data_IF_781526658328
#
_entry.id   IF_781526658328
#
_cell.length_a   1.000
_cell.length_b   1.000
_cell.length_c   1.000
_cell.angle_alpha   90.00
_cell.angle_beta   90.00
_cell.angle_gamma   90.00
#
_symmetry.space_group_name_H-M   'P 1'
#
loop_
_entity.id
_entity.type
_entity.pdbx_description
1 polymer ?
#
# COMPACT_ATOMS: atom_id res chain seq x y z
N UNK A 1 -15.42 10.30 34.27
CA UNK A 1 -15.28 9.48 32.98
C UNK A 1 -16.23 9.00 32.41
N UNK A 2 -17.02 7.77 32.94
CA UNK A 2 -18.21 7.28 31.98
C UNK A 2 -18.77 7.43 31.15
N UNK A 3 -19.54 8.71 31.80
CA UNK A 3 -20.88 9.26 31.31
C UNK A 3 -20.23 10.48 29.77
N UNK A 4 -18.95 10.61 29.91
CA UNK A 4 -18.29 11.74 28.84
C UNK A 4 -17.64 10.05 28.04
N UNK A 5 -17.37 9.29 28.53
CA UNK A 5 -17.16 8.10 27.27
C UNK A 5 -18.51 7.46 26.17
N UNK A 6 -19.55 7.60 27.31
CA UNK A 6 -20.60 7.40 26.40
C UNK A 6 -20.96 8.39 25.67
N UNK A 7 -20.91 9.62 26.10
CA UNK A 7 -21.15 10.62 24.64
C UNK A 7 -20.34 10.29 23.39
N UNK A 8 -18.90 10.79 23.66
CA UNK A 8 -17.71 10.12 22.68
C UNK A 8 -18.43 8.75 21.44
N UNK A 9 -19.08 7.89 22.33
CA UNK A 9 -19.17 6.65 21.43
C UNK A 9 -20.87 6.88 20.77
N UNK A 10 -21.35 7.80 21.31
CA UNK A 10 -22.79 8.13 20.51
C UNK A 10 -22.55 9.30 19.80
N UNK A 11 -21.61 10.24 19.62
CA UNK A 11 -21.18 10.65 18.87
C UNK A 11 -20.78 10.09 17.57
N UNK A 12 -19.55 9.52 17.87
CA UNK A 12 -18.61 8.43 16.55
C UNK A 12 -19.78 7.74 15.96
N UNK A 13 -20.61 7.01 16.79
CA UNK A 13 -21.82 6.22 15.64
C UNK A 13 -22.55 7.15 15.22
N UNK A 14 -22.95 8.18 15.72
CA UNK A 14 -23.45 9.62 14.20
C UNK A 14 -22.94 10.01 13.32
N UNK A 15 -21.57 10.14 13.47
CA UNK A 15 -21.09 10.55 12.54
C UNK A 15 -20.39 9.49 11.49
N UNK A 16 -20.55 8.45 11.87
CA UNK A 16 -19.82 7.01 10.83
C UNK A 16 -21.23 6.62 10.05
N UNK A 17 -22.59 6.92 11.24
CA UNK A 17 -23.67 6.26 10.45
C UNK A 17 -23.99 7.67 9.14
N UNK A 18 -23.66 9.00 9.33
CA UNK A 18 -23.77 9.96 8.73
C UNK A 18 -22.93 9.82 7.58
N UNK A 19 -21.63 9.25 7.21
CA UNK A 19 -21.21 9.53 6.33
C UNK A 19 -21.10 7.73 5.40
N UNK A 20 -22.00 6.74 6.42
CA UNK A 20 -22.15 5.83 5.52
C UNK A 20 -23.31 6.20 4.50
N UNK A 21 -24.22 6.74 5.03
CA UNK A 21 -25.47 7.11 4.53
C UNK A 21 -24.90 8.24 3.55
N UNK A 22 -23.77 8.99 3.26
CA UNK A 22 -23.49 10.33 2.67
C UNK A 22 -23.14 9.68 1.36
N UNK A 23 -21.81 8.85 1.19
CA UNK A 23 -21.52 7.61 0.62
C UNK A 23 -22.09 6.75 -0.42
N UNK A 24 -23.20 6.09 0.23
CA UNK A 24 -24.42 5.47 -0.70
C UNK A 24 -24.75 7.02 -1.76
N UNK A 25 -25.20 7.75 -1.28
CA UNK A 25 -25.62 8.68 -2.35
C UNK A 25 -24.04 9.74 -2.98
N UNK A 26 -23.30 9.41 -3.04
CA UNK A 26 -22.23 9.73 -3.51
C UNK A 26 -21.17 9.18 -3.67
N UNK A 27 -21.39 8.11 -4.42
CA UNK A 27 -19.66 7.10 -4.68
C UNK A 27 -18.76 7.85 -5.42
N UNK A 28 -18.68 8.63 -5.96
CA UNK A 28 -17.39 9.34 -6.64
C UNK A 28 -16.78 10.69 -5.97
N UNK A 29 -16.69 10.35 -4.64
CA UNK A 29 -16.03 11.53 -3.75
C UNK A 29 -14.46 10.69 -4.01
N UNK A 30 -13.44 11.56 -4.41
CA UNK A 30 -12.08 11.46 -3.99
C UNK A 30 -11.29 10.29 -3.59
N UNK A 31 -10.60 9.78 -4.14
CA UNK A 31 -9.83 8.44 -3.71
C UNK A 31 -8.84 8.90 -2.45
N UNK A 32 -8.99 8.39 -1.35
CA UNK A 32 -7.79 8.25 -0.56
C UNK A 32 -7.56 7.08 -0.17
N UNK A 33 -6.53 6.43 0.81
CA UNK A 33 -6.42 5.02 1.24
C UNK A 33 -6.72 4.66 2.18
N UNK A 34 -7.60 3.54 2.23
CA UNK A 34 -8.44 2.97 3.56
C UNK A 34 -7.83 1.98 3.60
N UNK A 35 -6.42 1.77 3.80
CA UNK A 35 -5.56 0.50 3.93
C UNK A 35 -5.75 -0.58 4.64
N UNK A 36 -5.82 -1.66 4.68
CA UNK A 36 -5.88 -2.93 5.49
C UNK A 36 -4.44 -3.89 5.00
N UNK A 37 -4.05 -4.19 6.46
CA UNK A 37 -3.15 -5.00 6.55
C UNK A 37 -3.42 -6.60 7.49
N UNK A 38 -3.09 -7.46 6.68
CA UNK A 38 -3.62 -9.00 7.45
C UNK A 38 -2.53 -9.87 8.06
N UNK A 39 -1.80 -9.66 9.00
CA UNK A 39 -0.45 -10.56 8.88
C UNK A 39 0.03 -11.54 10.53
N UNK A 40 -0.26 -12.84 10.29
CA UNK A 40 0.47 -13.58 11.36
C UNK A 40 1.67 -13.41 11.78
N UNK A 41 2.81 -12.34 11.21
CA UNK A 41 4.05 -12.23 11.61
C UNK A 41 4.41 -10.58 12.27
N UNK A 42 3.21 -10.11 12.68
CA UNK A 42 3.29 -8.70 13.27
C UNK A 42 4.10 -8.27 14.14
N UNK A 43 5.03 -9.15 14.96
CA UNK A 43 5.95 -9.07 16.03
C UNK A 43 7.08 -9.67 15.69
N UNK A 44 7.52 -10.12 14.67
CA UNK A 44 8.97 -10.76 13.66
C UNK A 44 8.94 -9.74 12.53
N UNK A 45 7.77 -8.64 11.78
CA UNK A 45 8.09 -7.49 10.89
C UNK A 45 7.11 -6.90 11.27
N UNK A 46 7.82 -5.51 10.93
CA UNK A 46 7.10 -4.42 11.03
C UNK A 46 7.06 -3.29 9.87
N UNK A 47 7.39 -3.26 8.65
CA UNK A 47 7.62 -2.77 8.01
C UNK A 47 6.36 -2.29 7.02
N UNK A 48 5.34 -2.84 7.07
CA UNK A 48 4.26 -2.76 7.17
C UNK A 48 3.39 -1.91 7.59
N UNK A 49 3.97 -2.06 9.32
CA UNK A 49 2.88 -1.60 10.09
C UNK A 49 3.46 -0.01 9.70
N UNK A 50 4.52 0.32 9.62
CA UNK A 50 5.16 1.22 9.25
C UNK A 50 4.75 2.36 7.84
N UNK A 51 4.49 1.19 7.37
CA UNK A 51 3.93 2.47 6.00
C UNK A 51 2.15 2.46 6.26
N UNK A 52 1.74 1.72 7.09
CA UNK A 52 -0.09 2.01 6.94
C UNK A 52 0.01 3.04 7.93
N UNK A 53 0.88 3.07 9.48
CA UNK A 53 1.46 4.12 9.99
C UNK A 53 1.53 5.91 9.37
N UNK A 54 2.15 5.79 8.38
CA UNK A 54 2.73 6.90 7.29
C UNK A 54 1.30 6.87 6.76
N UNK A 55 0.80 6.42 6.47
CA UNK A 55 -0.84 6.60 5.68
C UNK A 55 -1.64 6.80 6.01
N UNK A 56 -1.88 6.43 7.21
CA UNK A 56 -2.91 6.70 7.92
C UNK A 56 -2.60 8.30 9.18
N UNK A 57 -1.64 9.07 8.58
CA UNK A 57 -1.52 10.51 9.90
C UNK A 57 -2.52 10.80 9.14
N UNK A 58 -2.33 11.46 7.90
CA UNK A 58 -3.39 12.74 7.71
C UNK A 58 -4.39 12.41 6.49
N UNK A 59 -4.08 11.97 5.97
CA UNK A 59 -4.78 11.29 4.68
C UNK A 59 -6.01 10.45 4.74
N UNK A 60 -5.22 9.23 5.10
CA UNK A 60 -5.49 7.96 4.99
C UNK A 60 -6.44 7.48 6.28
N UNK A 61 -6.63 5.84 6.40
CA UNK A 61 -7.48 5.53 7.32
C UNK A 61 -6.82 4.18 7.11
N UNK A 62 -6.12 3.15 8.41
CA UNK A 62 -5.24 2.28 8.47
C UNK A 62 -6.02 1.14 9.34
N UNK A 63 -6.20 0.21 8.88
CA UNK A 63 -6.52 -1.06 10.03
C UNK A 63 -5.29 -2.13 9.69
N UNK A 64 -4.76 -2.49 11.26
CA UNK A 64 -3.76 -3.44 11.06
C UNK A 64 -4.12 -4.57 11.93
N UNK A 65 -4.77 -6.25 11.17
CA UNK A 65 -5.38 -6.96 11.91
C UNK A 65 -4.27 -8.02 11.93
N UNK A 66 -4.04 -8.53 13.34
CA UNK A 66 -3.06 -9.68 13.16
C UNK A 66 -4.09 -10.59 13.02
N UNK A 67 -3.66 -12.12 12.49
CA UNK A 67 -4.20 -12.88 12.45
C UNK A 67 -3.61 -14.31 12.98
N UNK A 68 -4.33 -14.91 13.71
CA UNK A 68 -4.35 -16.39 14.51
C UNK A 68 -4.75 -17.41 13.82
N UNK A 69 -4.21 -18.17 13.34
CA UNK A 69 -5.00 -19.21 13.24
C UNK A 69 -5.58 -20.38 13.71
N UNK A 70 -6.57 -20.83 13.66
CA UNK A 70 -7.18 -22.12 14.28
C UNK A 70 -8.95 -21.74 14.16
N UNK A 71 -9.52 -22.53 14.66
CA UNK A 71 -11.10 -22.03 14.79
C UNK A 71 -11.11 -21.40 16.15
N UNK A 72 -12.34 -20.89 16.08
CA UNK A 72 -12.64 -19.46 17.17
C UNK A 72 -13.10 -20.83 18.60
N UNK A 73 -12.41 -20.49 19.46
CA UNK A 73 -12.55 -21.27 21.09
C UNK A 73 -12.54 -19.73 21.78
N UNK A 74 -12.36 -21.13 23.07
CA UNK A 74 -12.10 -19.98 24.59
C UNK A 74 -11.21 -19.96 24.72
N UNK A 75 -10.03 -20.84 23.78
CA UNK A 75 -8.38 -20.94 23.73
C UNK A 75 -8.17 -19.13 23.17
N UNK A 76 -8.39 -19.59 21.68
CA UNK A 76 -8.00 -19.04 20.63
C UNK A 76 -8.68 -17.14 20.70
N UNK A 77 -10.13 -17.11 21.35
CA UNK A 77 -10.13 -16.07 22.05
C UNK A 77 -9.40 -15.53 23.18
N UNK A 78 -8.85 -16.03 24.16
CA UNK A 78 -7.81 -15.63 24.97
C UNK A 78 -6.48 -15.00 24.46
N UNK A 79 -6.02 -16.15 23.27
CA UNK A 79 -5.06 -15.47 22.75
C UNK A 79 -4.90 -14.66 21.90
N UNK A 80 -6.17 -14.00 21.01
CA UNK A 80 -6.76 -12.77 20.64
C UNK A 80 -6.47 -11.96 21.61
N UNK A 81 -7.28 -11.80 22.46
CA UNK A 81 -7.03 -10.39 24.08
C UNK A 81 -5.54 -10.52 24.15
N UNK A 82 -4.90 -11.51 24.46
CA UNK A 82 -3.11 -11.22 24.35
C UNK A 82 -2.70 -10.37 23.76
N UNK A 83 -3.04 -11.08 22.16
CA UNK A 83 -2.27 -10.16 20.77
C UNK A 83 -2.62 -8.64 20.78
N UNK A 84 -4.25 -8.89 20.99
CA UNK A 84 -4.76 -7.32 20.94
C UNK A 84 -3.26 -6.21 22.34
N UNK A 85 -3.58 -6.68 23.46
CA UNK A 85 -2.75 -6.29 24.19
C UNK A 85 -1.30 -5.82 23.86
N UNK A 86 -0.63 -6.60 23.22
CA UNK A 86 0.71 -6.71 22.50
C UNK A 86 0.06 -5.61 21.60
N UNK A 87 -0.60 -5.62 20.51
CA UNK A 87 -0.59 -4.43 19.53
C UNK A 87 -1.07 -3.19 19.60
N UNK A 88 -2.04 -2.75 20.62
CA UNK A 88 -1.87 -1.48 21.42
C UNK A 88 -0.19 -1.28 22.03
N UNK A 89 0.22 -1.80 22.85
CA UNK A 89 1.39 -1.47 23.47
C UNK A 89 2.48 -0.88 22.26
N UNK A 90 2.82 -1.52 21.12
CA UNK A 90 2.96 -0.97 19.85
C UNK A 90 2.59 0.07 19.52
N UNK A 91 1.49 0.33 18.99
CA UNK A 91 0.79 1.75 19.08
C UNK A 91 0.99 2.70 19.50
N UNK A 92 1.22 2.76 21.12
CA UNK A 92 1.24 3.69 22.22
C UNK A 92 2.53 4.03 21.91
N UNK A 93 3.66 3.61 21.39
CA UNK A 93 4.73 4.12 21.70
C UNK A 93 5.69 4.50 20.07
N UNK A 94 4.09 4.27 19.32
CA UNK A 94 4.63 5.44 17.86
C UNK A 94 3.74 6.49 17.67
N UNK A 95 2.68 7.13 18.38
CA UNK A 95 1.85 7.84 17.99
C UNK A 95 0.93 7.31 16.88
N UNK A 96 0.59 6.05 16.55
CA UNK A 96 -0.08 5.76 15.23
C UNK A 96 -1.80 6.27 15.52
N UNK A 97 -2.09 6.31 14.07
CA UNK A 97 -3.36 6.45 13.91
C UNK A 97 -4.19 5.70 13.37
N UNK A 98 -3.44 4.22 13.55
CA UNK A 98 -4.14 2.77 12.85
C UNK A 98 -4.82 1.75 13.99
N UNK A 99 -5.87 1.86 13.33
CA UNK A 99 -6.64 0.70 13.85
C UNK A 99 -6.33 -0.72 14.35
N UNK A 100 -6.18 -1.35 15.55
CA UNK A 100 -5.40 -2.51 15.53
C UNK A 100 -6.87 -3.16 15.91
N UNK A 101 -6.51 -4.44 15.10
CA UNK A 101 -7.57 -5.72 15.72
C UNK A 101 -6.83 -7.09 15.91
N UNK A 102 -7.79 -8.02 15.77
CA UNK A 102 -7.17 -9.18 15.74
C UNK A 102 -8.25 -10.50 15.29
N UNK A 103 -8.20 -11.13 14.53
CA UNK A 103 -8.74 -12.02 13.97
C UNK A 103 -8.56 -13.38 14.12
N UNK A 104 -9.47 -14.58 14.70
CA UNK A 104 -9.57 -15.92 14.49
C UNK A 104 -9.95 -17.08 12.90
N UNK A 105 -9.48 -17.50 12.06
CA UNK A 105 -9.63 -17.97 11.06
C UNK A 105 -8.80 -19.23 10.67
N UNK A 106 -10.02 -20.38 10.86
CA UNK A 106 -8.59 -21.92 10.13
C UNK A 106 -7.97 -21.44 8.84
N UNK A 107 -8.02 -20.21 8.32
CA UNK A 107 -6.82 -20.63 6.85
C UNK A 107 -7.31 -19.17 6.48
N UNK A 108 -5.51 -17.95 6.46
CA UNK A 108 -5.34 -16.97 5.80
C UNK A 108 -6.44 -16.59 4.79
N UNK A 109 -6.56 -17.24 3.81
CA UNK A 109 -7.47 -17.18 2.33
C UNK A 109 -9.05 -16.62 3.37
N UNK A 110 -9.00 -17.56 4.28
CA UNK A 110 -10.64 -17.40 4.91
C UNK A 110 -10.40 -15.85 5.90
N UNK A 111 -9.41 -15.77 6.38
CA UNK A 111 -9.46 -14.23 7.07
C UNK A 111 -9.39 -13.20 6.79
N UNK A 112 -8.67 -13.01 5.14
CA UNK A 112 -8.66 -12.20 4.33
C UNK A 112 -10.18 -12.06 3.34
N UNK A 113 -10.99 -13.23 3.38
CA UNK A 113 -12.48 -12.78 2.59
C UNK A 113 -12.80 -12.30 3.28
N UNK A 114 -13.26 -12.82 4.92
CA UNK A 114 -13.60 -11.94 5.59
C UNK A 114 -13.50 -10.43 6.16
N UNK A 115 -12.35 -10.30 6.16
CA UNK A 115 -11.75 -8.51 6.44
C UNK A 115 -12.66 -7.99 4.66
N UNK A 116 -11.72 -8.30 3.56
CA UNK A 116 -11.95 -7.60 2.46
C UNK A 116 -13.54 -6.91 2.58
N UNK A 117 -14.94 -7.67 2.90
CA UNK A 117 -16.10 -7.95 2.84
C UNK A 117 -16.48 -6.41 4.06
N UNK A 118 -15.73 -6.17 4.83
CA UNK A 118 -15.93 -5.81 6.18
C UNK A 118 -15.83 -4.04 5.93
N UNK A 119 -16.24 -3.29 6.65
CA UNK A 119 -16.25 -1.94 6.79
C UNK A 119 -15.19 -1.66 8.04
N UNK A 120 -14.07 -0.76 7.40
CA UNK A 120 -13.07 -0.31 8.20
C UNK A 120 -14.18 0.89 9.07
N UNK A 121 -13.41 1.47 9.89
CA UNK A 121 -13.50 2.17 11.20
C UNK A 121 -14.20 3.66 10.68
N UNK A 122 -13.92 3.81 9.45
CA UNK A 122 -14.49 5.05 9.08
C UNK A 122 -15.56 5.45 8.26
N UNK A 123 -16.67 3.76 8.14
CA UNK A 123 -17.77 3.58 7.95
C UNK A 123 -17.78 3.53 6.55
N UNK A 124 -16.25 3.18 5.76
CA UNK A 124 -16.44 3.06 4.43
C UNK A 124 -15.71 1.66 4.28
N UNK A 125 -16.08 1.01 3.31
CA UNK A 125 -14.99 -0.70 2.96
C UNK A 125 -13.82 0.20 2.79
N UNK A 126 -12.91 -1.06 3.01
CA UNK A 126 -11.17 -1.25 2.73
C UNK A 126 -11.57 -0.95 1.06
N UNK A 127 -10.27 -0.26 0.38
CA UNK A 127 -10.30 -0.05 -0.81
C UNK A 127 -8.29 -0.19 -1.24
N UNK A 128 -8.00 -0.58 -0.27
CA UNK A 128 -5.80 -0.98 -1.14
C UNK A 128 -5.79 -1.75 0.48
N UNK A 129 -5.49 -2.97 -0.11
CA UNK A 129 -4.61 -4.08 0.71
C UNK A 129 -3.30 -4.02 1.09
N UNK A 130 -2.47 -3.88 2.07
CA UNK A 130 -1.47 -4.15 2.04
C UNK A 130 -0.69 -5.47 2.80
N UNK A 131 0.22 -5.93 1.67
CA UNK A 131 0.47 -6.78 2.03
C UNK A 131 2.27 -7.16 2.06
N UNK A 132 3.17 -7.43 3.24
CA UNK A 132 4.37 -8.12 3.40
C UNK A 132 4.96 -9.13 3.33
N UNK A 133 6.05 -9.57 2.50
CA UNK A 133 6.36 -10.85 2.76
C UNK A 133 8.10 -10.27 2.69
N UNK A 134 9.11 -11.17 3.16
CA UNK A 134 10.71 -11.33 2.81
C UNK A 134 10.88 -11.34 1.05
N UNK A 135 11.89 -10.84 0.88
CA UNK A 135 12.15 -11.52 -0.41
C UNK A 135 12.87 -12.68 -0.11
N UNK A 136 13.02 -13.30 -1.44
CA UNK A 136 13.22 -15.15 -1.37
C UNK A 136 12.41 -16.22 -0.60
N UNK A 137 11.04 -15.41 -0.32
CA UNK A 137 9.77 -16.17 0.10
C UNK A 137 8.69 -16.49 -0.46
N UNK A 138 9.26 -17.53 -1.50
CA UNK A 138 8.21 -17.81 -2.32
C UNK A 138 6.56 -18.22 -2.42
N UNK A 139 6.54 -18.51 -1.10
CA UNK A 139 5.15 -19.39 -0.10
C UNK A 139 4.70 -18.43 0.07
N UNK A 140 4.56 -17.21 0.65
CA UNK A 140 4.11 -15.72 1.02
C UNK A 140 3.64 -14.96 -0.12
N UNK A 141 4.55 -15.34 -1.19
CA UNK A 141 3.98 -14.48 -2.15
C UNK A 141 2.51 -15.39 -3.36
N UNK A 142 3.10 -16.53 -2.85
CA UNK A 142 2.25 -17.49 -3.81
C UNK A 142 0.83 -17.39 -3.09
N UNK A 143 0.69 -17.63 -1.82
CA UNK A 143 -0.10 -17.03 -0.85
C UNK A 143 -1.62 -16.20 -1.39
N UNK A 144 -0.51 -14.72 -1.81
CA UNK A 144 -0.91 -13.58 -2.19
C UNK A 144 -1.20 -14.05 -3.32
N UNK A 145 -0.53 -14.70 -4.67
CA UNK A 145 -1.38 -14.76 -6.21
C UNK A 145 -2.59 -15.72 -5.54
N UNK A 146 -2.38 -16.69 -5.06
CA UNK A 146 -3.87 -17.45 -5.17
C UNK A 146 -4.92 -16.68 -4.92
N UNK A 147 -4.65 -16.13 -3.75
CA UNK A 147 -6.21 -15.40 -3.29
C UNK A 147 -6.55 -13.88 -4.09
N UNK A 148 -5.47 -13.31 -5.22
CA UNK A 148 -5.82 -12.46 -5.94
C UNK A 148 -6.89 -12.46 -6.78
N UNK A 149 -7.75 -13.27 -7.07
CA UNK A 149 -8.66 -13.36 -7.93
C UNK A 149 -9.80 -12.61 -6.79
N UNK A 150 -9.89 -13.49 -5.54
CA UNK A 150 -10.65 -12.27 -4.99
C UNK A 150 -10.63 -10.92 -4.47
N UNK A 151 -9.17 -10.07 -4.28
CA UNK A 151 -9.39 -8.92 -4.50
C UNK A 151 -9.42 -8.25 -5.54
N UNK A 152 -9.20 -9.22 -6.60
CA UNK A 152 -9.54 -8.51 -7.93
C UNK A 152 -11.39 -8.15 -7.80
N UNK A 153 -12.14 -9.50 -7.71
CA UNK A 153 -13.87 -9.89 -7.73
C UNK A 153 -13.93 -8.42 -6.75
N UNK A 154 -13.26 -7.95 -5.91
CA UNK A 154 -13.96 -6.47 -5.01
C UNK A 154 -13.07 -5.68 -4.91
N UNK A 155 -13.18 -5.46 -6.36
CA UNK A 155 -11.77 -3.57 -6.58
C UNK A 155 -10.89 -3.64 -5.56
N UNK A 156 -10.35 -4.26 -4.91
CA UNK A 156 -9.11 -2.91 -4.12
C UNK A 156 -8.04 -3.28 -4.94
N UNK A 157 -7.30 -1.82 -4.72
CA UNK A 157 -6.38 -2.07 -4.89
C UNK A 157 -4.97 -3.02 -4.25
N UNK A 158 -3.87 -3.16 -4.56
CA UNK A 158 -3.14 -3.91 -4.23
C UNK A 158 -1.83 -3.83 -3.79
N UNK A 159 -1.49 -3.44 -3.04
CA UNK A 159 0.31 -3.00 -2.41
C UNK A 159 1.14 -4.81 -1.99
N UNK A 160 2.27 -4.78 -1.85
CA UNK A 160 3.14 -5.91 -2.23
C UNK A 160 4.57 -5.76 -1.01
N UNK A 161 4.39 -5.63 -0.12
CA UNK A 161 5.84 -4.58 0.57
C UNK A 161 6.68 -5.89 0.44
N UNK A 162 8.15 -6.34 -1.01
CA UNK A 162 9.14 -6.86 -0.51
C UNK A 162 9.97 -6.18 0.27
N UNK A 163 10.26 -7.00 1.20
CA UNK A 163 11.39 -6.56 2.46
C UNK A 163 12.74 -6.79 2.62
N UNK A 164 13.56 -6.32 2.89
CA UNK A 164 14.92 -6.87 3.40
C UNK A 164 15.61 -6.62 4.57
N UNK A 165 16.99 -6.85 4.59
CA UNK A 165 17.35 -6.35 6.18
C UNK A 165 17.56 -4.99 5.95
N UNK A 166 17.76 -4.08 4.59
CA UNK A 166 18.13 -2.64 4.76
C UNK A 166 16.90 -1.49 5.13
N UNK A 167 15.59 -2.35 5.26
CA UNK A 167 14.38 -1.81 5.61
C UNK A 167 14.43 -0.52 4.50
N UNK A 168 13.54 0.55 5.11
CA UNK A 168 13.37 1.79 4.57
C UNK A 168 14.51 2.74 4.93
N UNK A 169 15.62 2.04 5.42
CA UNK A 169 17.18 3.12 5.28
C UNK A 169 17.12 4.40 5.84
N UNK A 170 17.30 5.68 5.81
CA UNK A 170 17.59 6.52 6.13
C UNK A 170 16.23 7.62 6.10
N UNK A 171 15.44 6.95 5.47
CA UNK A 171 13.50 7.42 5.02
C UNK A 171 13.87 9.27 4.34
N UNK A 172 14.74 8.68 3.23
CA UNK A 172 15.34 10.47 2.27
C UNK A 172 15.29 9.88 0.88
N UNK A 173 14.75 8.82 0.34
CA UNK A 173 14.43 8.56 -0.99
C UNK A 173 13.76 7.69 -1.04
N UNK A 174 12.45 8.17 -1.76
CA UNK A 174 11.11 7.58 -3.04
C UNK A 174 11.65 7.61 -4.00
N UNK A 175 11.75 6.10 -4.82
CA UNK A 175 11.69 6.19 -5.94
C UNK A 175 10.72 5.66 -6.69
N UNK A 176 9.47 6.43 -7.89
CA UNK A 176 8.69 5.57 -8.16
C UNK A 176 9.27 5.02 -9.83
N UNK A 177 8.73 4.20 -10.20
CA UNK A 177 8.87 3.63 -11.64
C UNK A 177 7.63 3.21 -12.42
N UNK A 178 7.25 4.32 -12.86
CA UNK A 178 5.73 4.45 -13.73
C UNK A 178 6.38 4.64 -15.29
N UNK A 179 6.11 4.07 -15.67
CA UNK A 179 5.56 3.41 -17.15
C UNK A 179 4.41 4.56 -17.29
N UNK A 180 4.72 5.55 -18.64
CA UNK A 180 2.86 6.02 -18.64
C UNK A 180 2.63 6.09 -19.67
N UNK A 181 2.45 4.49 -19.81
CA UNK A 181 1.04 3.60 -20.12
C UNK A 181 0.14 2.90 -19.53
N UNK A 182 0.88 3.07 -18.15
CA UNK A 182 -0.10 2.73 -17.27
C UNK A 182 0.12 3.99 -15.98
N UNK A 183 -1.52 4.40 -16.58
CA UNK A 183 -1.60 5.41 -15.84
C UNK A 183 -2.00 5.28 -14.42
N UNK A 184 -2.75 4.17 -14.06
CA UNK A 184 -3.81 3.86 -13.36
C UNK A 184 -2.63 3.25 -11.80
N UNK A 185 -1.71 2.59 -12.29
CA UNK A 185 -0.72 2.77 -11.52
C UNK A 185 0.43 3.56 -11.32
N UNK A 186 0.78 4.44 -11.78
CA UNK A 186 1.61 5.92 -11.87
C UNK A 186 0.99 6.30 -10.81
N UNK A 187 -0.50 6.74 -10.95
CA UNK A 187 -1.22 7.66 -10.56
C UNK A 187 -1.46 7.23 -8.59
N UNK A 188 -1.64 5.79 -8.36
CA UNK A 188 -1.77 5.50 -7.01
C UNK A 188 -0.85 5.48 -6.61
N UNK A 189 0.66 5.17 -7.13
CA UNK A 189 1.79 4.99 -6.49
C UNK A 189 2.74 6.74 -6.09
N UNK A 190 2.36 7.23 -7.26
CA UNK A 190 2.23 9.04 -6.74
C UNK A 190 1.91 9.18 -5.16
N UNK A 191 0.83 9.18 -5.15
CA UNK A 191 -0.28 9.69 -4.15
C UNK A 191 0.03 8.89 -2.68
N UNK A 192 0.35 7.15 -2.97
CA UNK A 192 0.86 6.52 -1.82
C UNK A 192 2.24 7.06 -1.28
N UNK A 193 3.12 7.82 -2.02
CA UNK A 193 4.64 8.50 -2.10
C UNK A 193 4.51 9.98 -1.38
N UNK A 194 3.31 10.43 -2.17
CA UNK A 194 2.91 12.25 -1.17
C UNK A 194 3.05 12.05 0.15
N UNK A 195 1.50 10.82 0.54
CA UNK A 195 1.23 10.42 1.45
C UNK A 195 2.37 10.20 2.58
N UNK A 196 3.43 9.17 2.43
CA UNK A 196 4.64 9.18 3.21
C UNK A 196 5.68 10.03 3.48
N UNK A 197 5.72 11.07 2.38
CA UNK A 197 6.20 12.39 2.43
C UNK A 197 5.51 13.34 3.54
N UNK A 198 4.19 12.86 3.82
CA UNK A 198 3.68 14.07 4.75
C UNK A 198 3.44 13.34 5.82
N UNK A 199 4.57 12.13 6.41
CA UNK A 199 4.43 11.94 7.60
C UNK A 199 5.96 12.64 8.13
N UNK A 200 6.16 12.65 9.96
CA UNK A 200 7.51 13.38 10.11
C UNK A 200 8.43 13.02 10.11
N UNK A 201 8.50 11.23 10.11
CA UNK A 201 9.61 10.25 9.25
C UNK A 201 10.18 10.87 8.13
N UNK A 202 9.47 11.25 7.40
CA UNK A 202 9.98 11.41 5.76
C UNK A 202 9.99 12.93 5.89
N UNK A 203 10.06 13.54 6.47
CA UNK A 203 10.72 15.29 6.91
C UNK A 203 11.18 15.80 5.60
N UNK A 204 12.38 15.48 5.61
CA UNK A 204 13.12 15.00 4.98
C UNK A 204 13.42 14.20 3.12
N UNK A 205 12.38 13.44 2.78
CA UNK A 205 12.11 12.70 2.27
C UNK A 205 12.03 13.57 0.74
N UNK A 206 12.80 12.71 -0.60
CA UNK A 206 12.38 13.16 -2.01
C UNK A 206 11.51 11.92 -2.37
N UNK A 207 10.75 12.27 -3.64
CA UNK A 207 10.79 11.68 -4.52
C UNK A 207 11.14 12.01 -6.26
N UNK A 208 11.72 11.10 -6.46
CA UNK A 208 12.00 11.08 -8.07
C UNK A 208 11.38 9.63 -8.57
N UNK A 209 10.77 10.34 -9.48
CA UNK A 209 10.37 9.65 -10.81
C UNK A 209 10.87 9.14 -11.61
N UNK A 210 11.12 8.10 -12.23
CA UNK A 210 11.77 7.31 -13.37
C UNK A 210 10.45 6.97 -13.96
N UNK A 211 11.06 7.06 -15.84
CA UNK A 211 10.46 6.75 -16.94
C UNK A 211 11.50 6.54 -17.93
N UNK A 212 11.18 5.24 -18.67
CA UNK A 212 12.07 4.84 -19.83
C UNK A 212 11.72 5.70 -20.98
N UNK A 213 12.28 6.16 -22.07
CA UNK A 213 12.26 6.24 -23.16
C UNK A 213 13.04 5.30 -24.84
N UNK A 214 12.31 5.37 -25.05
CA UNK A 214 13.43 4.74 -26.63
C UNK A 214 13.57 5.57 -27.20
N UNK A 215 15.32 5.39 -27.97
CA UNK A 215 16.24 5.98 -28.66
C UNK A 215 15.66 7.09 -29.37
N UNK A 216 15.91 8.25 -29.43
CA UNK A 216 15.05 9.03 -30.32
C UNK A 216 13.76 9.54 -29.80
N UNK A 217 13.50 9.46 -28.87
CA UNK A 217 11.81 9.33 -28.47
C UNK A 217 11.71 10.70 -27.46
N UNK A 218 12.83 10.65 -26.89
CA UNK A 218 13.21 11.71 -25.74
C UNK A 218 12.28 12.88 -25.87
N UNK A 219 12.09 14.04 -26.33
CA UNK A 219 11.04 15.26 -26.78
C UNK A 219 9.59 14.54 -26.82
N UNK A 220 9.29 13.49 -27.45
CA UNK A 220 8.07 13.14 -27.87
C UNK A 220 7.48 12.81 -26.17
N UNK A 221 8.42 11.82 -25.28
CA UNK A 221 8.24 11.41 -24.10
C UNK A 221 7.99 12.33 -23.23
N UNK A 222 8.82 13.36 -23.13
CA UNK A 222 8.54 15.12 -22.33
C UNK A 222 7.81 15.79 -22.53
N UNK A 223 7.28 16.14 -23.89
CA UNK A 223 5.76 16.63 -24.04
C UNK A 223 4.49 16.19 -23.47
N UNK A 224 4.76 14.49 -24.26
CA UNK A 224 3.55 13.66 -23.29
C UNK A 224 3.33 13.55 -21.84
N UNK A 225 4.24 13.66 -21.19
CA UNK A 225 4.53 13.62 -20.09
C UNK A 225 4.00 15.50 -19.22
N UNK A 226 4.19 16.20 -19.83
CA UNK A 226 4.00 17.94 -19.56
C UNK A 226 2.54 17.68 -19.96
N UNK A 227 1.81 17.15 -21.01
CA UNK A 227 0.41 17.02 -21.02
C UNK A 227 -0.15 15.89 -19.92
N UNK A 228 0.35 15.51 -19.74
CA UNK A 228 -0.41 14.43 -18.68
C UNK A 228 -0.58 15.29 -17.45
N UNK A 229 0.36 15.83 -16.88
CA UNK A 229 0.69 17.01 -15.70
C UNK A 229 -0.24 17.79 -15.57
N UNK A 230 -0.54 18.37 -16.83
CA UNK A 230 -1.08 19.71 -16.96
C UNK A 230 -2.39 19.45 -17.41
N UNK A 231 -3.00 18.15 -17.59
CA UNK A 231 -4.64 17.72 -17.61
C UNK A 231 -4.36 17.53 -16.20
N UNK A 232 -3.95 17.30 -15.34
CA UNK A 232 -4.30 16.87 -13.92
C UNK A 232 -4.32 15.14 -13.57
N UNK A 233 -3.95 14.66 -14.73
CA UNK A 233 -3.79 13.19 -14.45
C UNK A 233 -2.78 12.57 -14.08
N UNK A 234 -1.21 13.42 -13.77
CA UNK A 234 -0.48 13.24 -12.75
C UNK A 234 -0.19 14.15 -11.92
N UNK A 235 -0.38 14.11 -10.69
CA UNK A 235 -0.32 15.10 -10.07
C UNK A 235 1.27 15.26 -9.29
N UNK A 236 2.34 15.41 -10.00
CA UNK A 236 3.53 15.72 -10.27
C UNK A 236 4.14 16.42 -10.41
N UNK A 237 5.39 17.34 -9.56
CA UNK A 237 6.09 18.16 -10.41
C UNK A 237 7.28 17.78 -11.77
N UNK A 238 6.85 18.43 -12.82
CA UNK A 238 7.81 17.75 -14.16
C UNK A 238 9.44 17.88 -12.97
N UNK A 239 9.76 18.89 -12.22
CA UNK A 239 11.12 18.46 -11.44
C UNK A 239 11.54 17.16 -11.12
N UNK A 240 10.41 16.31 -10.41
CA UNK A 240 10.57 14.74 -9.68
C UNK A 240 10.79 14.46 -10.81
N UNK A 241 10.75 14.30 -12.25
CA UNK A 241 10.83 13.29 -13.35
C UNK A 241 11.95 13.43 -13.82
N UNK A 242 12.99 11.66 -13.70
CA UNK A 242 13.79 11.86 -14.74
C UNK A 242 13.67 10.91 -15.46
N UNK A 243 13.84 11.30 -17.43
CA UNK A 243 13.95 10.63 -18.03
C UNK A 243 15.36 9.52 -18.44
N UNK A 244 14.84 8.52 -19.16
CA UNK A 244 16.12 7.88 -18.94
C UNK A 244 16.29 6.90 -20.46
N UNK A 245 17.32 7.38 -21.03
CA UNK A 245 17.10 6.23 -22.41
C UNK A 245 17.22 4.91 -22.07
N UNK A 246 16.56 4.07 -23.00
CA UNK A 246 16.80 2.93 -23.10
C UNK A 246 17.70 2.48 -24.12
N UNK A 247 18.97 2.31 -23.48
CA UNK A 247 20.10 2.23 -24.42
C UNK A 247 20.24 0.43 -25.13
N UNK A 248 19.57 -0.09 -24.41
CA UNK A 248 19.71 -1.69 -24.51
C UNK A 248 18.55 -2.69 -24.90
N UNK A 249 18.24 -3.68 -25.37
CA UNK A 249 17.52 -4.92 -25.07
C UNK A 249 17.35 -5.60 -23.66
N UNK A 250 17.89 -4.54 -22.74
CA UNK A 250 17.93 -5.08 -21.36
C UNK A 250 16.69 -5.06 -20.36
N UNK A 251 16.39 -5.61 -19.69
CA UNK A 251 15.10 -5.64 -19.20
C UNK A 251 14.89 -4.20 -18.37
N UNK A 252 13.91 -3.68 -18.50
CA UNK A 252 13.33 -2.86 -17.70
C UNK A 252 14.10 -2.94 -16.04
N UNK A 253 14.27 -4.09 -15.66
CA UNK A 253 14.45 -4.43 -14.06
C UNK A 253 16.08 -3.85 -14.12
N UNK A 254 16.80 -4.12 -15.13
CA UNK A 254 18.18 -3.81 -14.85
C UNK A 254 18.46 -2.14 -14.87
N UNK A 255 17.79 -1.32 -15.48
CA UNK A 255 17.57 -0.13 -14.91
C UNK A 255 16.76 0.36 -13.59
N UNK A 256 15.92 -0.17 -13.61
CA UNK A 256 15.44 -0.12 -11.56
C UNK A 256 16.94 -0.55 -10.98
N UNK A 257 17.75 -1.31 -10.93
CA UNK A 257 18.77 -1.79 -9.69
C UNK A 257 19.40 -0.87 -10.30
N UNK A 258 20.28 -0.23 -11.44
CA UNK A 258 21.36 0.68 -11.35
C UNK A 258 20.64 2.14 -10.83
N UNK A 259 19.37 2.44 -11.03
CA UNK A 259 18.91 3.97 -10.47
C UNK A 259 18.57 3.94 -9.14
N UNK A 260 18.39 2.66 -8.80
CA UNK A 260 17.13 2.65 -6.99
C UNK A 260 18.30 2.09 -6.45
N UNK A 261 19.17 1.97 -6.36
CA UNK A 261 20.19 0.92 -5.46
C UNK A 261 20.27 1.82 -4.00
N UNK A 262 20.58 2.81 -4.30
CA UNK A 262 20.78 4.10 -3.00
C UNK A 262 18.94 4.41 -2.44
N UNK A 263 17.85 4.12 -2.91
CA UNK A 263 16.44 4.09 -2.57
C UNK A 263 15.99 3.33 -1.15
N UNK A 264 15.52 4.36 -0.46
CA UNK A 264 15.28 4.08 0.79
C UNK A 264 13.59 3.35 0.78
N UNK A 265 12.97 3.70 -0.62
CA UNK A 265 11.59 3.28 -0.77
C UNK A 265 11.62 2.95 -2.14
N UNK A 266 11.40 1.40 -2.90
CA UNK A 266 10.77 2.00 -4.50
C UNK A 266 9.68 1.11 -4.88
N UNK A 267 9.05 2.23 -5.42
CA UNK A 267 7.77 1.51 -5.86
C UNK A 267 7.56 1.38 -7.33
N UNK A 268 7.02 0.12 -7.36
CA UNK A 268 6.82 -0.45 -9.38
C UNK A 268 5.70 -0.71 -9.33
N UNK A 269 5.14 -0.31 -10.70
CA UNK A 269 3.58 -1.06 -10.71
C UNK A 269 4.02 -1.54 -11.93
N UNK A 270 3.19 -2.69 -11.11
CA UNK A 270 2.65 -3.99 -11.89
C UNK A 270 1.56 -4.24 -13.00
N UNK A 271 1.07 -4.92 -13.74
CA UNK A 271 -0.20 -5.75 -14.15
C UNK A 271 -0.22 -7.12 -13.53
N UNK A 272 -1.54 -7.19 -13.40
CA UNK A 272 -2.44 -8.34 -12.86
C UNK A 272 -2.45 -9.04 -14.16
N UNK A 273 -1.91 -9.19 -15.14
CA UNK A 273 -1.88 -10.29 -16.45
C UNK A 273 -0.51 -10.90 -16.35
N UNK A 274 0.68 -9.91 -15.84
CA UNK A 274 1.84 -10.74 -15.16
C UNK A 274 1.76 -11.61 -14.02
N UNK A 275 1.10 -11.29 -13.21
CA UNK A 275 1.08 -11.75 -12.19
C UNK A 275 0.47 -13.41 -12.73
N UNK A 276 -0.56 -13.21 -13.50
CA UNK A 276 -0.88 -14.47 -13.82
C UNK A 276 -0.17 -15.42 -14.50
N UNK A 277 0.48 -14.62 -15.42
CA UNK A 277 1.50 -15.07 -16.29
C UNK A 277 2.95 -16.31 -15.99
N UNK A 278 3.48 -15.16 -15.12
CA UNK A 278 4.81 -15.44 -14.38
C UNK A 278 4.54 -15.94 -12.91
N UNK A 279 3.58 -15.53 -12.20
CA UNK A 279 3.90 -16.23 -11.24
C UNK A 279 4.63 -14.46 -10.06
N UNK A 280 5.34 -15.29 -9.23
CA UNK A 280 6.28 -15.30 -8.24
C UNK A 280 7.49 -14.28 -8.84
N UNK A 281 7.79 -14.78 -10.34
CA UNK A 281 8.83 -14.25 -11.06
C UNK A 281 9.22 -12.85 -11.28
N UNK A 282 7.68 -12.02 -10.74
CA UNK A 282 7.39 -10.36 -11.37
C UNK A 282 8.79 -9.85 -10.13
N UNK A 283 8.30 -10.38 -9.07
CA UNK A 283 9.09 -9.87 -8.00
C UNK A 283 10.52 -10.24 -7.73
N UNK A 284 11.50 -11.03 -8.43
CA UNK A 284 12.65 -11.13 -8.14
C UNK A 284 13.46 -10.22 -8.92
N UNK A 285 14.74 -10.86 -8.91
CA UNK A 285 15.86 -10.01 -9.47
C UNK A 285 16.18 -8.35 -9.11
N UNK A 286 15.63 -8.09 -8.06
CA UNK A 286 16.05 -6.76 -7.26
C UNK A 286 16.75 -6.84 -6.35
N UNK A 287 17.85 -7.54 -5.89
CA UNK A 287 18.90 -8.47 -4.84
C UNK A 287 19.29 -6.69 -4.12
N UNK A 288 19.61 -5.98 -4.83
CA UNK A 288 20.74 -4.61 -4.41
C UNK A 288 19.34 -3.54 -3.89
N UNK A 289 18.27 -3.58 -3.43
CA UNK A 289 17.36 -2.35 -4.22
C UNK A 289 17.33 -2.36 -2.37
N UNK A 290 16.39 -1.29 -1.64
CA UNK A 290 15.96 -1.15 0.08
C UNK A 290 14.90 -2.02 -0.10
N UNK A 291 13.77 -1.40 0.65
CA UNK A 291 12.01 -2.27 0.43
C UNK A 291 12.00 -1.76 -0.37
N UNK A 292 10.72 -2.47 -1.42
CA UNK A 292 10.34 -2.14 -2.37
C UNK A 292 8.69 -2.60 -2.27
N UNK A 293 7.73 -1.86 -2.71
CA UNK A 293 6.14 -1.65 -2.96
C UNK A 293 5.94 -1.73 -3.95
N UNK A 294 5.68 -2.87 -4.33
CA UNK A 294 4.73 -3.49 -5.91
C UNK A 294 3.46 -2.99 -5.77
N UNK A 295 3.09 -2.04 -6.53
CA UNK A 295 1.69 -1.50 -6.66
C UNK A 295 0.72 -1.73 -8.30
N UNK A 296 -0.44 -2.41 -7.52
CA UNK A 296 -1.83 -2.76 -8.92
C UNK A 296 -2.70 -1.88 -8.36
N UNK A 297 -2.94 -1.09 -9.50
CA UNK A 297 -4.33 -0.31 -8.86
C UNK A 297 -5.46 -1.14 -9.87
N UNK A 298 -6.66 -1.26 -9.45
CA UNK A 298 -7.10 -1.78 -10.19
C UNK A 298 -8.68 -0.62 -10.55
N UNK A 299 -8.57 0.33 -10.42
CA UNK A 299 -9.80 1.59 -10.93
C UNK A 299 -8.70 2.62 -11.06
N UNK A 300 -9.52 3.28 -12.28
CA UNK A 300 -8.76 4.39 -12.73
C UNK A 300 -9.00 5.23 -11.35
N UNK A 301 -8.18 6.64 -11.11
CA UNK A 301 -8.10 7.48 -9.98
C UNK A 301 -8.48 8.81 -10.42
N UNK A 302 -9.41 9.37 -9.91
CA UNK A 302 -10.29 10.78 -10.14
C UNK A 302 -9.43 11.66 -9.03
N UNK A 303 -8.58 12.22 -9.25
CA UNK A 303 -7.59 13.77 -8.77
C UNK A 303 -8.83 14.93 -8.94
N UNK A 304 -9.38 15.62 -7.94
CA UNK A 304 -9.55 17.21 -7.72
C UNK A 304 -7.96 17.71 -7.05
#
# INVERSE_FOLDING_TARGET
>A
MKLFRGVIFQWSRGLRVYVQKKDYNNPDAYWRPIAVVISDQTFERRDAFDLLRWWSLKYGFGTYIHYVKGYLSAETHQKTQEVMRKLLHLAEGNKSRVVMDTIVSPSYTSALAQVIQLNGISGKGHNLILFEFPRNNEEQVNQIVNNYGMLKATEFDVALLATNYRGFGSRKKIHLWAGFRDYDNATLMILLAYITLGHPDWKDGEIEIYTLYEPGKRNETAEHLQNNIREGQLPVSPSNVRLIEKDSDRPVKDFINEHSAKADLTMIGYQSRHLMNLGTQVFDGYDDLGNILFVNSLLEKDLE
#
